data_IF_224186427683
#
_entry.id   IF_224186427683
#
_cell.length_a   1.000
_cell.length_b   1.000
_cell.length_c   1.000
_cell.angle_alpha   90.00
_cell.angle_beta   90.00
_cell.angle_gamma   90.00
#
_symmetry.space_group_name_H-M   'P 1'
#
loop_
_entity.id
_entity.type
_entity.pdbx_description
1 polymer ?
#
# COMPACT_ATOMS: atom_id res chain seq x y z
N UNK A 1 9.98 18.50 28.29
CA UNK A 1 10.66 18.76 26.91
C UNK A 1 10.59 19.91 26.14
N UNK A 2 10.74 20.12 25.42
CA UNK A 2 10.36 22.14 24.45
C UNK A 2 9.65 21.19 23.47
N UNK A 3 8.38 21.80 22.98
CA UNK A 3 7.88 21.67 21.88
C UNK A 3 8.36 21.51 20.74
N UNK A 4 8.14 21.15 19.88
CA UNK A 4 9.06 20.87 18.54
C UNK A 4 8.37 22.34 18.01
N UNK A 5 9.29 22.77 17.10
CA UNK A 5 9.13 23.92 16.13
C UNK A 5 7.99 23.86 15.17
N UNK A 6 7.10 24.39 14.21
CA UNK A 6 5.87 24.12 13.64
C UNK A 6 7.09 23.48 12.21
N UNK A 7 7.91 24.14 12.01
CA UNK A 7 9.05 23.99 11.31
C UNK A 7 9.56 22.50 10.87
N UNK A 8 9.65 21.79 11.85
CA UNK A 8 10.40 20.61 12.18
C UNK A 8 9.06 19.55 12.10
N UNK A 9 8.25 20.02 13.00
CA UNK A 9 6.78 19.19 12.39
C UNK A 9 6.30 19.18 10.76
N UNK A 10 6.63 20.16 10.06
CA UNK A 10 6.30 20.15 8.82
C UNK A 10 7.65 19.30 8.25
N UNK A 11 8.76 19.27 8.02
CA UNK A 11 9.87 18.74 8.07
C UNK A 11 9.73 17.24 8.12
N UNK A 12 9.42 16.85 9.35
CA UNK A 12 9.02 15.33 9.15
C UNK A 12 7.65 15.28 8.94
N UNK A 13 6.20 15.43 8.44
CA UNK A 13 5.22 15.16 7.91
C UNK A 13 5.46 14.93 6.38
N UNK A 14 6.43 16.05 5.69
CA UNK A 14 6.31 15.60 4.45
C UNK A 14 7.14 14.61 3.98
N UNK A 15 7.55 13.40 4.43
CA UNK A 15 7.99 11.87 4.60
C UNK A 15 6.46 11.36 3.84
N UNK A 16 5.28 11.92 4.26
CA UNK A 16 4.38 11.21 4.48
C UNK A 16 4.15 11.02 2.44
N UNK A 17 4.41 12.42 1.82
CA UNK A 17 4.01 12.21 0.45
C UNK A 17 4.54 11.16 -0.41
N UNK A 18 6.09 10.55 -0.49
CA UNK A 18 6.68 9.80 -0.90
C UNK A 18 6.34 8.23 -0.73
N UNK A 19 5.78 8.32 1.13
CA UNK A 19 5.50 6.87 1.55
C UNK A 19 4.12 6.21 0.45
N UNK A 20 3.25 7.05 0.33
CA UNK A 20 1.72 6.15 -0.64
C UNK A 20 2.75 6.57 -2.61
N UNK A 21 2.95 7.93 -2.50
CA UNK A 21 3.24 7.75 -3.95
C UNK A 21 4.17 7.13 -4.98
N UNK A 22 4.97 6.37 -3.99
CA UNK A 22 6.53 5.47 -4.30
C UNK A 22 5.58 3.90 -4.98
N UNK A 23 4.90 3.50 -3.44
CA UNK A 23 4.30 1.94 -4.22
C UNK A 23 3.18 2.27 -5.04
N UNK A 24 2.67 3.38 -4.94
CA UNK A 24 1.03 3.50 -6.10
C UNK A 24 2.00 2.98 -7.31
N UNK A 25 2.87 3.99 -7.60
CA UNK A 25 3.22 4.20 -9.00
C UNK A 25 3.83 3.08 -9.58
N UNK A 26 5.17 2.39 -9.14
CA UNK A 26 5.48 1.27 -8.94
C UNK A 26 4.08 0.17 -9.17
N UNK A 27 3.79 0.22 -8.63
CA UNK A 27 2.60 -0.85 -8.58
C UNK A 27 1.22 -1.00 -9.59
N UNK A 28 1.60 -0.33 -10.20
CA UNK A 28 0.60 0.01 -11.38
C UNK A 28 1.07 0.29 -12.67
N UNK A 29 2.54 1.47 -12.99
CA UNK A 29 2.81 1.91 -14.16
C UNK A 29 3.77 1.08 -14.83
N UNK A 30 4.39 0.99 -13.45
CA UNK A 30 5.85 -0.50 -13.96
C UNK A 30 5.20 -1.46 -14.86
N UNK A 31 3.88 -2.13 -14.79
CA UNK A 31 3.86 -3.07 -15.29
C UNK A 31 3.21 -2.84 -17.46
N UNK A 32 2.50 -1.22 -16.81
CA UNK A 32 2.54 -0.97 -18.23
C UNK A 32 3.76 0.16 -19.41
N UNK A 33 4.76 -0.13 -18.46
CA UNK A 33 5.97 0.37 -19.05
C UNK A 33 6.23 -1.03 -19.49
N UNK A 34 6.82 -1.93 -18.71
CA UNK A 34 7.57 -3.15 -19.28
C UNK A 34 6.68 -4.29 -20.30
N UNK A 35 5.50 -4.13 -19.89
CA UNK A 35 4.06 -5.29 -21.00
C UNK A 35 3.15 -3.83 -21.26
N UNK A 36 3.69 -3.13 -22.18
CA UNK A 36 2.70 -2.08 -22.99
C UNK A 36 1.67 -3.06 -23.40
N UNK A 37 0.66 -2.50 -23.27
CA UNK A 37 -0.57 -2.91 -24.54
C UNK A 37 -0.89 -2.47 -26.31
N UNK A 38 0.01 -1.44 -26.55
CA UNK A 38 0.15 -0.61 -28.28
C UNK A 38 1.91 -1.50 -28.50
N UNK A 39 2.53 -0.79 -27.79
CA UNK A 39 4.17 -1.62 -28.55
C UNK A 39 4.14 -3.13 -27.87
N UNK A 40 5.56 -3.34 -28.59
CA UNK A 40 6.42 -4.63 -28.11
C UNK A 40 7.07 -4.33 -26.60
N UNK A 41 6.31 -6.14 -26.25
CA UNK A 41 6.60 -5.90 -24.78
C UNK A 41 7.83 -6.14 -24.37
N UNK A 42 8.47 -5.44 -23.23
CA UNK A 42 10.02 -5.31 -22.80
C UNK A 42 10.21 -6.62 -22.41
N UNK A 43 9.32 -7.16 -21.35
CA UNK A 43 9.11 -8.21 -20.79
C UNK A 43 7.91 -9.32 -20.76
N UNK A 44 8.21 -10.67 -20.70
CA UNK A 44 7.03 -11.56 -21.04
C UNK A 44 6.28 -11.41 -19.56
N UNK A 45 4.75 -10.87 -19.53
CA UNK A 45 3.91 -10.86 -18.14
C UNK A 45 3.96 -12.09 -17.59
N UNK A 46 4.55 -12.80 -17.51
CA UNK A 46 4.25 -14.15 -16.69
C UNK A 46 5.74 -13.59 -15.66
N UNK A 47 6.87 -13.34 -16.34
CA UNK A 47 7.93 -13.60 -15.93
C UNK A 47 7.90 -11.62 -14.88
N UNK A 48 7.18 -11.16 -15.86
CA UNK A 48 7.48 -9.53 -14.74
C UNK A 48 6.38 -9.91 -13.43
N UNK A 49 5.32 -10.45 -13.70
CA UNK A 49 4.62 -11.36 -12.37
C UNK A 49 5.35 -11.85 -11.06
N UNK A 50 5.88 -12.80 -12.00
CA UNK A 50 7.07 -13.40 -10.63
C UNK A 50 8.06 -12.87 -10.42
N UNK A 51 8.72 -11.71 -10.96
CA UNK A 51 9.72 -10.64 -10.33
C UNK A 51 8.84 -9.83 -9.31
N UNK A 52 7.67 -9.07 -9.68
CA UNK A 52 7.11 -8.48 -9.25
C UNK A 52 6.36 -9.23 -7.54
N UNK A 53 6.13 -10.24 -8.17
CA UNK A 53 5.79 -10.79 -6.88
C UNK A 53 7.12 -11.14 -5.26
N UNK A 54 7.95 -11.95 -6.23
CA UNK A 54 9.62 -12.08 -5.32
C UNK A 54 9.72 -10.83 -4.04
N UNK A 55 9.68 -9.55 -5.74
CA UNK A 55 9.68 -8.18 -4.50
C UNK A 55 8.69 -7.62 -3.78
N UNK A 56 7.70 -8.09 -3.59
CA UNK A 56 6.82 -7.98 -2.51
C UNK A 56 7.06 -9.06 -1.56
N UNK A 57 7.41 -10.28 -1.71
CA UNK A 57 8.09 -11.56 -0.41
C UNK A 57 8.94 -10.62 -0.12
N UNK A 58 10.03 -10.18 -0.27
CA UNK A 58 11.26 -9.24 -0.10
C UNK A 58 10.74 -8.15 0.59
N UNK A 59 10.35 -7.24 0.30
CA UNK A 59 9.13 -6.22 0.95
C UNK A 59 8.90 -6.73 2.43
N UNK A 60 7.94 -7.35 2.59
CA UNK A 60 7.76 -8.28 3.70
C UNK A 60 8.57 -9.00 4.88
N UNK A 61 9.90 -9.30 3.95
CA UNK A 61 10.89 -10.03 4.76
C UNK A 61 11.58 -8.74 5.56
N UNK A 62 11.95 -7.74 4.45
CA UNK A 62 12.64 -6.66 4.48
C UNK A 62 12.60 -5.87 5.89
N UNK A 63 11.46 -5.61 6.04
CA UNK A 63 10.61 -4.74 7.30
C UNK A 63 10.89 -4.93 8.43
N UNK A 64 10.84 -6.42 9.00
CA UNK A 64 11.08 -6.31 10.05
C UNK A 64 12.62 -6.58 10.25
N UNK A 65 13.68 -6.81 9.55
CA UNK A 65 15.20 -6.68 9.30
C UNK A 65 15.55 -5.17 9.40
N UNK A 66 14.81 -4.38 8.74
CA UNK A 66 15.35 -2.92 8.46
C UNK A 66 14.48 -2.38 10.22
N UNK A 67 13.42 -2.50 10.47
CA UNK A 67 13.06 -1.91 11.97
C UNK A 67 14.67 -2.48 13.28
N UNK A 68 14.87 -3.77 13.07
CA UNK A 68 15.91 -4.53 13.97
C UNK A 68 17.20 -3.78 13.79
N UNK A 69 17.67 -3.73 12.38
CA UNK A 69 18.95 -2.98 12.13
C UNK A 69 18.85 -1.22 12.87
N UNK A 70 18.12 -1.14 12.82
CA UNK A 70 17.71 0.87 13.01
C UNK A 70 17.28 0.13 14.59
N UNK A 71 17.15 -0.26 14.99
CA UNK A 71 17.27 -0.20 16.37
C UNK A 71 18.09 -0.34 17.08
N UNK A 72 19.05 -1.12 16.38
CA UNK A 72 20.33 -1.96 17.21
C UNK A 72 21.55 -1.10 16.78
N UNK A 73 21.63 0.10 16.01
CA UNK A 73 22.03 1.03 15.12
C UNK A 73 22.87 2.73 16.59
N UNK A 74 23.83 2.61 16.06
CA UNK A 74 25.21 3.39 17.05
C UNK A 74 25.63 4.46 16.11
N UNK A 75 25.12 5.38 16.35
CA UNK A 75 25.52 6.46 15.74
C UNK A 75 25.45 7.72 16.60
N UNK A 76 26.08 8.76 16.26
CA UNK A 76 25.90 10.47 17.14
C UNK A 76 24.73 11.44 16.65
N UNK A 77 24.57 10.77 15.13
CA UNK A 77 23.43 11.23 14.88
C UNK A 77 22.13 10.28 15.09
N UNK A 78 21.64 9.58 16.24
CA UNK A 78 20.89 8.61 16.86
C UNK A 78 20.73 7.63 15.79
N UNK A 79 20.01 6.93 15.99
CA UNK A 79 19.63 5.68 15.44
C UNK A 79 19.36 5.06 14.59
N UNK A 80 17.71 5.71 13.98
CA UNK A 80 16.77 5.97 12.29
C UNK A 80 17.76 7.05 11.38
N UNK A 81 18.13 8.36 12.02
CA UNK A 81 18.12 9.53 11.02
C UNK A 81 19.29 8.98 9.98
N UNK A 82 20.28 8.20 10.33
CA UNK A 82 21.27 7.69 9.75
C UNK A 82 20.85 6.60 8.29
N UNK A 83 19.76 5.91 8.36
CA UNK A 83 19.27 5.23 7.54
C UNK A 83 18.42 5.88 6.68
N UNK A 84 18.02 7.07 6.96
CA UNK A 84 16.88 7.17 5.95
C UNK A 84 18.25 8.54 5.34
N UNK A 85 19.02 9.31 5.81
CA UNK A 85 19.91 9.84 5.18
C UNK A 85 20.88 8.72 4.24
N UNK A 86 20.98 7.51 4.22
CA UNK A 86 21.75 6.97 3.36
C UNK A 86 20.98 6.51 2.09
N UNK A 87 19.37 5.93 2.74
CA UNK A 87 18.77 5.42 1.81
C UNK A 87 17.94 6.26 0.87
N UNK A 88 17.70 7.47 0.90
CA UNK A 88 17.05 8.61 0.33
C UNK A 88 17.28 8.34 -1.26
N UNK A 89 18.84 8.87 -1.18
CA UNK A 89 19.44 9.11 -2.37
C UNK A 89 19.35 8.05 -3.33
N UNK A 90 19.80 6.89 -2.93
CA UNK A 90 19.56 5.25 -3.76
C UNK A 90 18.33 4.83 -3.87
N UNK A 91 17.52 4.99 -2.66
CA UNK A 91 15.80 5.32 -3.23
C UNK A 91 15.38 5.80 -4.16
N UNK A 92 15.50 6.80 -4.23
CA UNK A 92 15.40 8.18 -5.25
C UNK A 92 15.61 7.53 -6.52
N UNK A 93 17.30 7.00 -6.83
CA UNK A 93 17.87 6.98 -7.60
C UNK A 93 17.34 5.51 -8.79
N UNK A 94 16.92 4.78 -7.87
CA UNK A 94 16.13 3.22 -8.10
C UNK A 94 14.78 3.25 -8.61
N UNK A 95 14.52 4.26 -8.12
CA UNK A 95 13.05 4.68 -8.25
C UNK A 95 13.11 5.83 -10.04
N UNK A 96 14.21 6.26 -10.48
CA UNK A 96 14.26 6.94 -11.39
C UNK A 96 14.63 5.80 -12.40
N UNK A 97 15.81 4.85 -12.16
CA UNK A 97 15.97 4.21 -13.20
C UNK A 97 15.11 3.07 -13.63
N UNK A 98 14.45 2.59 -12.85
CA UNK A 98 13.28 1.46 -13.11
C UNK A 98 12.56 1.96 -13.73
N UNK A 99 12.54 3.42 -14.84
CA UNK A 99 11.45 4.12 -15.95
C UNK A 99 12.43 4.09 -16.97
N UNK A 100 13.59 3.68 -17.07
CA UNK A 100 14.80 3.34 -18.13
C UNK A 100 15.34 2.41 -18.54
N UNK A 101 14.48 1.41 -19.03
CA UNK A 101 14.74 0.09 -19.42
C UNK A 101 16.18 0.07 -20.77
N UNK A 102 17.18 -0.47 -20.48
CA UNK A 102 18.00 -0.87 -21.74
C UNK A 102 17.99 -0.97 -22.81
N UNK A 103 16.85 -1.76 -23.27
CA UNK A 103 16.27 -1.86 -24.57
C UNK A 103 14.57 -1.05 -24.37
N UNK A 104 14.72 -0.07 -25.03
CA UNK A 104 13.22 0.28 -24.46
C UNK A 104 12.48 0.20 -25.86
N UNK A 105 12.52 -0.62 -27.02
CA UNK A 105 11.80 -0.92 -27.84
C UNK A 105 11.87 -2.34 -28.42
N UNK A 106 12.34 -3.18 -27.76
CA UNK A 106 12.15 -4.28 -28.05
C UNK A 106 12.26 -5.34 -26.72
N UNK A 107 11.87 -6.91 -26.88
CA UNK A 107 11.45 -7.63 -26.25
C UNK A 107 13.28 -8.18 -25.49
N UNK A 108 13.82 -7.96 -24.45
CA UNK A 108 15.38 -7.70 -24.60
C UNK A 108 15.66 -9.24 -23.10
N UNK A 109 16.40 -10.05 -22.76
CA UNK A 109 16.43 -10.29 -21.38
C UNK A 109 17.25 -9.50 -20.28
N UNK A 110 17.97 -8.37 -20.83
CA UNK A 110 18.69 -7.81 -19.96
C UNK A 110 17.32 -6.63 -19.72
N UNK A 111 16.40 -6.63 -20.16
CA UNK A 111 15.65 -5.57 -19.50
C UNK A 111 14.58 -6.52 -18.37
N UNK A 112 14.71 -8.23 -18.33
CA UNK A 112 14.00 -8.58 -17.65
C UNK A 112 15.04 -8.58 -16.17
N UNK A 113 16.42 -8.28 -16.47
CA UNK A 113 17.71 -8.85 -15.35
C UNK A 113 17.50 -7.23 -14.70
N UNK A 114 17.56 -6.13 -15.78
CA UNK A 114 17.14 -4.73 -15.24
C UNK A 114 16.21 -4.82 -13.85
N UNK A 115 15.03 -4.70 -14.44
CA UNK A 115 13.78 -4.86 -14.03
C UNK A 115 13.55 -5.65 -12.36
N UNK A 116 14.06 -6.81 -12.83
CA UNK A 116 14.31 -7.47 -11.90
C UNK A 116 15.58 -6.72 -10.40
N UNK A 117 16.39 -6.89 -10.68
CA UNK A 117 17.21 -6.11 -9.85
C UNK A 117 16.78 -4.67 -9.06
N UNK A 118 16.30 -3.65 -10.02
CA UNK A 118 15.86 -2.46 -9.34
C UNK A 118 14.80 -2.94 -8.80
N UNK A 119 13.96 -3.70 -8.90
CA UNK A 119 12.46 -3.84 -8.03
C UNK A 119 12.61 -4.11 -6.76
N UNK A 120 13.57 -5.73 -6.88
CA UNK A 120 14.39 -6.43 -5.72
C UNK A 120 14.83 -4.91 -4.44
N UNK A 121 15.88 -4.03 -5.48
CA UNK A 121 16.87 -3.12 -4.77
C UNK A 121 15.85 -1.84 -4.13
N UNK A 122 14.67 -1.52 -4.78
CA UNK A 122 13.80 -1.23 -4.18
C UNK A 122 13.29 -0.84 -3.16
N UNK A 123 12.38 -2.39 -2.90
CA UNK A 123 11.85 -2.82 -1.46
C UNK A 123 12.39 -2.87 -0.78
N UNK A 124 13.78 -3.77 -0.71
CA UNK A 124 14.91 -3.08 0.31
C UNK A 124 15.32 -2.06 0.71
N UNK A 125 15.53 -0.87 -0.29
CA UNK A 125 15.88 0.21 -0.12
C UNK A 125 15.16 1.35 0.99
N UNK A 126 13.83 0.86 0.07
CA UNK A 126 12.41 1.52 0.81
C UNK A 126 12.27 1.04 1.82
N UNK A 127 12.50 -0.55 1.93
CA UNK A 127 12.46 -0.81 3.79
C UNK A 127 13.54 -0.25 4.64
N UNK A 128 14.41 0.20 4.08
CA UNK A 128 15.31 0.82 4.84
C UNK A 128 15.38 2.50 5.15
N UNK A 129 14.78 2.80 4.45
CA UNK A 129 13.88 4.02 4.47
C UNK A 129 12.43 4.24 5.50
N UNK A 130 11.63 3.56 4.66
CA UNK A 130 10.17 4.25 5.41
C UNK A 130 9.98 3.41 6.84
N UNK A 131 10.63 1.90 7.25
CA UNK A 131 10.43 1.96 8.59
C UNK A 131 11.05 2.73 9.28
N UNK A 132 12.32 2.95 9.37
CA UNK A 132 13.17 3.80 10.34
C UNK A 132 12.33 5.48 10.42
N UNK A 133 12.03 5.83 9.17
CA UNK A 133 11.45 6.96 9.26
C UNK A 133 9.75 7.27 9.89
N UNK A 134 8.99 5.83 9.67
CA UNK A 134 7.81 5.84 10.76
C UNK A 134 8.06 5.76 11.90
N UNK A 135 9.33 5.01 12.73
CA UNK A 135 9.83 4.35 14.17
C UNK A 135 10.44 5.82 14.75
N UNK A 136 10.51 6.79 13.83
CA UNK A 136 10.94 7.81 14.00
C UNK A 136 10.04 9.14 15.01
N UNK A 137 9.18 9.03 14.69
CA UNK A 137 7.72 9.46 15.56
C UNK A 137 7.62 9.27 16.93
N UNK A 138 7.70 8.51 17.44
CA UNK A 138 7.59 8.11 19.03
C UNK A 138 9.02 8.50 19.69
N UNK A 139 10.10 8.74 18.95
CA UNK A 139 11.61 9.42 19.26
C UNK A 139 11.65 10.69 18.97
N UNK A 140 10.81 11.49 18.36
CA UNK A 140 11.36 12.88 18.67
C UNK A 140 10.23 14.13 19.73
N UNK A 141 9.24 13.48 19.93
CA UNK A 141 8.33 13.68 20.97
C UNK A 141 7.36 12.78 21.74
N UNK A 142 6.87 12.70 22.73
CA UNK A 142 6.58 11.82 24.00
C UNK A 142 5.32 12.36 24.15
N UNK A 143 4.96 13.37 23.80
CA UNK A 143 3.57 14.14 24.23
C UNK A 143 2.54 14.13 23.04
N UNK A 144 1.64 12.97 23.54
CA UNK A 144 0.48 12.29 22.56
C UNK A 144 0.14 13.35 21.83
N UNK A 145 -0.65 14.51 22.25
CA UNK A 145 -1.31 15.51 22.22
C UNK A 145 0.21 16.25 20.42
N UNK A 146 1.00 15.86 20.66
CA UNK A 146 1.52 16.76 19.55
C UNK A 146 2.12 15.46 18.68
N UNK A 147 2.02 14.31 18.89
CA UNK A 147 2.19 13.01 18.03
C UNK A 147 0.99 13.28 17.40
N UNK A 148 -0.02 13.46 17.45
CA UNK A 148 -1.65 13.23 16.83
C UNK A 148 -1.68 14.53 15.83
N UNK A 149 -1.36 15.59 16.23
CA UNK A 149 -1.02 16.41 15.71
C UNK A 149 0.29 16.48 14.41
N UNK A 150 1.44 16.10 14.50
CA UNK A 150 2.16 15.41 13.40
C UNK A 150 2.05 14.44 12.28
N UNK A 151 1.25 13.69 13.09
CA UNK A 151 0.57 12.46 12.36
C UNK A 151 -0.46 13.01 11.44
N UNK A 152 -1.49 13.33 11.52
CA UNK A 152 -2.50 14.54 11.18
C UNK A 152 -2.06 15.06 9.58
N UNK A 153 -0.51 16.14 10.10
CA UNK A 153 -0.04 16.64 9.12
C UNK A 153 0.36 15.36 8.14
N UNK A 154 1.20 14.66 8.63
CA UNK A 154 1.45 13.55 7.92
C UNK A 154 0.64 12.88 6.70
N UNK A 155 -0.58 12.49 7.30
CA UNK A 155 -1.44 12.12 6.91
C UNK A 155 -2.02 13.27 5.61
N UNK A 156 -2.10 14.21 5.90
CA UNK A 156 -2.15 15.20 4.77
C UNK A 156 -1.25 15.19 3.69
N UNK A 157 0.17 15.12 3.72
CA UNK A 157 1.12 14.62 2.79
C UNK A 157 1.18 13.36 2.44
N UNK A 158 0.54 12.65 3.19
CA UNK A 158 0.33 11.30 1.94
C UNK A 158 -1.41 11.60 1.16
N UNK A 159 -2.04 12.35 1.35
CA UNK A 159 -3.02 12.74 0.72
C UNK A 159 -2.58 13.29 -0.51
N UNK A 160 -1.71 14.34 -0.45
CA UNK A 160 -0.87 15.27 -1.31
C UNK A 160 -0.28 13.55 -2.27
N UNK A 161 0.55 13.10 -1.84
CA UNK A 161 1.43 11.76 -2.65
C UNK A 161 0.06 11.02 -3.35
N UNK A 162 -0.88 10.88 -3.14
CA UNK A 162 -1.68 10.28 -3.91
C UNK A 162 -2.88 11.15 -5.33
N UNK A 163 -3.14 12.05 -4.78
CA UNK A 163 -3.11 13.47 -5.42
C UNK A 163 -1.99 13.56 -6.44
N UNK A 164 -0.65 13.43 -6.75
CA UNK A 164 0.09 13.66 -7.60
C UNK A 164 0.50 11.96 -8.07
N UNK A 165 -0.04 11.03 -7.35
CA UNK A 165 -0.41 10.03 -7.84
C UNK A 165 -1.38 9.81 -9.60
N UNK A 166 -2.73 10.56 -8.83
CA UNK A 166 -3.84 10.45 -10.18
C UNK A 166 -3.54 11.43 -10.93
N UNK A 167 -2.53 12.49 -10.86
CA UNK A 167 -1.70 13.35 -12.17
C UNK A 167 -0.88 12.16 -13.09
N UNK A 168 -0.47 11.18 -12.59
CA UNK A 168 0.85 10.21 -13.33
C UNK A 168 0.59 10.28 -15.12
N UNK A 169 -0.99 9.97 -15.52
CA UNK A 169 -1.37 10.15 -16.17
C UNK A 169 -0.89 10.96 -17.79
N UNK A 170 -1.32 12.20 -17.11
CA UNK A 170 -0.93 13.47 -17.41
C UNK A 170 0.64 14.22 -17.81
N UNK A 171 1.24 13.56 -16.64
CA UNK A 171 2.56 13.44 -16.64
C UNK A 171 3.14 12.73 -17.84
N UNK A 172 2.84 11.90 -17.65
CA UNK A 172 3.43 10.30 -18.96
C UNK A 172 3.37 11.12 -20.40
N UNK A 173 2.07 11.32 -20.16
CA UNK A 173 1.46 11.99 -21.96
C UNK A 173 2.75 13.08 -22.21
N UNK A 174 2.83 14.13 -21.14
CA UNK A 174 4.00 15.47 -21.38
C UNK A 174 4.94 15.11 -20.89
N UNK A 175 6.04 14.46 -20.56
CA UNK A 175 7.52 14.30 -20.20
C UNK A 175 7.78 12.56 -20.40
N UNK A 176 6.48 12.08 -20.99
CA UNK A 176 7.31 10.50 -21.55
C UNK A 176 7.28 9.72 -19.96
N UNK A 177 7.91 8.03 -20.05
CA UNK A 177 8.26 7.61 -18.91
C UNK A 177 9.19 7.85 -17.90
N UNK A 178 9.98 9.23 -18.74
CA UNK A 178 11.46 9.57 -18.11
C UNK A 178 10.78 10.77 -16.23
N UNK A 179 9.60 11.19 -17.28
CA UNK A 179 9.02 12.17 -16.48
C UNK A 179 8.27 11.61 -15.59
N UNK A 180 7.98 10.31 -14.81
CA UNK A 180 7.58 9.99 -13.98
C UNK A 180 8.63 9.53 -12.77
N UNK A 181 9.89 9.08 -13.46
CA UNK A 181 11.43 8.90 -12.94
C UNK A 181 11.28 10.04 -11.66
N UNK A 182 11.64 11.26 -12.57
CA UNK A 182 11.97 12.37 -12.20
C UNK A 182 10.90 12.54 -11.56
N UNK A 183 9.31 12.72 -11.16
CA UNK A 183 8.74 13.43 -10.25
C UNK A 183 9.03 12.36 -9.05
N UNK A 184 8.75 10.89 -9.87
CA UNK A 184 9.06 10.30 -8.08
C UNK A 184 9.55 9.87 -7.33
N UNK A 185 11.10 10.10 -8.23
CA UNK A 185 12.77 10.15 -7.80
C UNK A 185 12.55 11.66 -6.90
N UNK A 186 12.28 12.39 -7.89
CA UNK A 186 12.44 13.66 -7.20
C UNK A 186 11.53 14.34 -5.84
N UNK A 187 10.62 13.52 -5.99
CA UNK A 187 9.72 13.54 -4.50
C UNK A 187 10.14 12.82 -3.66
N UNK A 188 10.81 11.57 -3.85
CA UNK A 188 11.51 11.05 -2.65
C UNK A 188 12.71 11.89 -2.12
N UNK A 189 13.20 12.45 -2.75
CA UNK A 189 14.16 13.25 -2.16
C UNK A 189 13.92 14.50 -1.28
N UNK A 190 12.89 15.53 -2.15
CA UNK A 190 11.99 16.34 -1.64
C UNK A 190 11.48 16.42 -0.50
N UNK A 191 10.30 14.97 -0.02
CA UNK A 191 9.94 14.30 0.91
C UNK A 191 11.24 14.02 2.38
N UNK A 192 11.99 13.49 2.67
CA UNK A 192 12.86 12.86 3.40
C UNK A 192 14.13 13.65 3.75
N UNK A 193 14.72 14.32 3.18
CA UNK A 193 15.58 15.33 2.81
C UNK A 193 15.23 16.18 3.68
N UNK A 194 14.18 16.90 3.65
CA UNK A 194 13.70 17.83 5.24
C UNK A 194 13.59 17.85 6.77
N UNK A 195 13.58 16.26 6.75
CA UNK A 195 13.57 15.13 8.07
C UNK A 195 14.87 15.02 8.36
N UNK A 196 15.85 14.66 7.77
CA UNK A 196 16.92 14.32 7.97
C UNK A 196 18.02 16.03 8.61
N UNK A 197 17.60 16.76 7.48
CA UNK A 197 18.18 18.62 8.31
C UNK A 197 17.61 18.77 9.32
N UNK A 198 16.36 18.79 9.67
CA UNK A 198 15.69 19.35 9.93
C UNK A 198 15.74 18.66 11.86
N UNK A 199 15.13 17.50 11.64
CA UNK A 199 15.51 16.20 13.42
C UNK A 199 16.63 16.07 13.59
N UNK A 200 16.09 15.73 14.58
CA UNK A 200 17.85 15.54 15.54
C UNK A 200 17.30 14.27 16.47
N UNK A 201 17.80 13.17 16.29
CA UNK A 201 17.57 12.88 17.95
C UNK A 201 18.88 12.54 18.37
N UNK A 202 18.32 11.74 19.58
CA UNK A 202 19.55 12.06 20.73
C UNK A 202 20.78 10.71 20.14
N UNK A 203 21.56 11.48 20.47
CA UNK A 203 23.20 10.29 20.22
C UNK A 203 22.23 8.70 21.04
N UNK A 204 23.08 8.12 20.53
CA UNK A 204 22.75 6.59 21.25
C UNK A 204 23.93 5.61 21.67
N UNK A 205 24.29 6.77 22.64
CA UNK A 205 25.04 6.31 23.98
C UNK A 205 24.80 4.66 24.54
N UNK A 206 24.77 3.62 23.85
CA UNK A 206 25.04 2.26 24.36
C UNK A 206 24.43 1.83 25.62
N UNK A 207 23.16 2.21 25.86
CA UNK A 207 22.25 1.88 27.13
C UNK A 207 22.32 0.48 26.83
N UNK A 208 22.19 -0.56 27.51
CA UNK A 208 22.07 -1.84 27.13
C UNK A 208 20.79 -2.57 27.70
N UNK A 209 20.44 -2.28 26.36
CA UNK A 209 18.89 -3.27 26.61
C UNK A 209 19.74 -4.85 25.76
N UNK A 210 19.73 -6.17 26.16
CA UNK A 210 20.92 -6.91 25.85
C UNK A 210 20.20 -7.21 24.64
N UNK A 211 21.62 -7.41 23.46
CA UNK A 211 21.41 -7.73 22.11
C UNK A 211 20.49 -8.81 21.90
N UNK A 212 19.47 -9.13 21.71
CA UNK A 212 18.21 -10.16 21.21
C UNK A 212 19.04 -10.14 19.64
N UNK A 213 19.70 -11.51 19.44
CA UNK A 213 19.85 -11.87 18.37
C UNK A 213 18.98 -11.51 17.73
N UNK A 214 18.61 -11.42 16.38
CA UNK A 214 17.51 -11.93 15.28
C UNK A 214 17.86 -13.20 15.08
N UNK A 215 17.51 -14.36 15.85
CA UNK A 215 17.32 -15.91 14.96
C UNK A 215 16.10 -15.95 14.00
N UNK A 216 16.30 -15.65 13.23
CA UNK A 216 15.42 -16.06 11.95
C UNK A 216 13.91 -16.44 12.57
N UNK A 217 14.54 -18.07 13.29
CA UNK A 217 13.66 -18.84 14.03
C UNK A 217 12.54 -18.38 14.99
N UNK A 218 13.45 -16.85 15.87
CA UNK A 218 11.99 -16.85 16.47
C UNK A 218 11.15 -16.03 16.02
N UNK A 219 11.40 -15.41 14.86
CA UNK A 219 10.44 -14.22 13.96
C UNK A 219 9.56 -15.16 13.14
N UNK A 220 9.89 -16.69 12.91
CA UNK A 220 8.93 -17.63 12.25
C UNK A 220 7.91 -17.88 13.34
N UNK A 221 8.20 -18.14 14.39
CA UNK A 221 7.94 -19.09 15.78
C UNK A 221 6.55 -17.80 16.53
N UNK A 222 7.48 -16.72 16.38
CA UNK A 222 6.25 -15.87 16.75
C UNK A 222 4.95 -15.18 15.66
N UNK A 223 5.34 -15.34 14.73
CA UNK A 223 4.51 -15.67 13.11
C UNK A 223 3.50 -16.94 13.60
N UNK A 224 3.93 -17.98 14.18
CA UNK A 224 3.44 -19.49 13.83
C UNK A 224 2.24 -19.24 15.17
N UNK A 225 2.79 -18.51 16.62
CA UNK A 225 2.48 -18.43 17.66
C UNK A 225 1.21 -17.14 17.51
N UNK A 226 1.04 -16.26 16.83
CA UNK A 226 -0.07 -15.10 16.34
C UNK A 226 -1.08 -15.96 15.61
N UNK A 227 -0.60 -17.07 14.43
CA UNK A 227 -1.91 -17.87 13.35
C UNK A 227 -2.02 -19.11 14.25
N UNK A 228 -2.33 -18.52 15.55
CA UNK A 228 -3.17 -19.89 16.81
C UNK A 228 -4.32 -18.89 17.02
N UNK A 229 -4.23 -17.92 16.64
CA UNK A 229 -5.63 -16.70 17.39
C UNK A 229 -6.14 -16.34 16.30
N UNK A 230 -7.61 -17.50 16.79
CA UNK A 230 -8.25 -17.38 15.01
C UNK A 230 -9.30 -16.29 15.16
N UNK A 231 -9.20 -15.37 16.37
CA UNK A 231 -9.62 -14.10 15.71
C UNK A 231 -8.99 -13.39 14.61
N UNK A 232 -7.32 -13.51 14.68
CA UNK A 232 -6.41 -12.81 13.89
C UNK A 232 -6.85 -13.79 12.42
N UNK A 233 -7.04 -14.78 12.38
CA UNK A 233 -6.71 -15.31 11.08
C UNK A 233 -7.60 -14.96 10.61
N UNK A 234 -9.22 -14.48 11.41
CA UNK A 234 -10.27 -15.07 10.58
C UNK A 234 -10.22 -12.62 10.25
N UNK A 235 -9.31 -11.83 10.78
CA UNK A 235 -9.01 -10.87 10.27
C UNK A 235 -8.60 -10.64 9.18
N UNK A 236 -6.91 -11.46 9.32
CA UNK A 236 -6.04 -11.44 8.31
C UNK A 236 -6.52 -11.88 7.18
N UNK A 237 -7.38 -12.92 6.67
CA UNK A 237 -7.63 -13.56 5.75
C UNK A 237 -8.66 -12.85 4.93
N UNK A 238 -9.67 -11.89 5.70
CA UNK A 238 -10.34 -11.04 5.02
C UNK A 238 -9.75 -9.66 4.52
N UNK A 239 -8.70 -8.93 5.48
CA UNK A 239 -8.00 -7.53 5.08
C UNK A 239 -7.20 -8.14 4.27
N UNK A 240 -6.40 -9.15 4.05
CA UNK A 240 -5.72 -10.00 2.46
C UNK A 240 -6.34 -9.78 1.65
N UNK A 241 -7.57 -10.75 1.60
CA UNK A 241 -8.52 -10.39 0.51
C UNK A 241 -8.62 -9.67 -0.37
N UNK A 242 -9.63 -8.26 0.83
CA UNK A 242 -9.92 -7.15 0.35
C UNK A 242 -8.84 -6.29 -0.18
N UNK A 243 -7.92 -6.58 0.56
CA UNK A 243 -6.07 -5.80 -0.36
C UNK A 243 -6.08 -6.10 -1.70
N UNK A 244 -5.82 -8.08 -1.68
CA UNK A 244 -6.15 -8.68 -3.16
C UNK A 244 -6.59 -7.39 -4.06
N UNK A 245 -8.05 -7.67 -3.53
CA UNK A 245 -9.28 -7.19 -4.69
C UNK A 245 -9.73 -5.84 -4.83
N UNK A 246 -9.28 -4.82 -3.94
CA UNK A 246 -8.85 -4.04 -4.41
C UNK A 246 -7.83 -3.07 -4.92
N UNK A 247 -6.30 -3.81 -5.23
CA UNK A 247 -5.37 -3.85 -6.17
C UNK A 247 -5.21 -4.13 -7.45
N UNK A 248 -6.11 -5.22 -7.22
CA UNK A 248 -6.51 -5.57 -8.71
C UNK A 248 -7.79 -4.42 -9.75
N UNK A 249 -8.84 -3.67 -8.82
CA UNK A 249 -9.01 -2.57 -9.42
C UNK A 249 -8.03 -1.47 -9.60
N UNK A 250 -7.33 -1.10 -8.65
CA UNK A 250 -6.85 -0.06 -8.68
C UNK A 250 -5.67 -0.39 -10.26
N UNK A 251 -4.97 -1.84 -10.44
CA UNK A 251 -4.07 -1.86 -11.47
C UNK A 251 -4.80 -1.98 -13.12
N UNK A 252 -5.86 -1.96 -12.71
CA UNK A 252 -6.75 -1.76 -14.12
C UNK A 252 -7.20 -0.66 -14.78
N UNK A 253 -7.00 0.53 -13.61
CA UNK A 253 -7.80 1.44 -14.35
C UNK A 253 -6.90 2.19 -15.61
N UNK A 254 -5.24 2.35 -15.47
CA UNK A 254 -4.74 3.03 -16.72
C UNK A 254 -5.05 1.89 -18.02
N UNK A 255 -5.03 0.70 -18.05
CA UNK A 255 -5.50 -0.08 -19.12
C UNK A 255 -7.19 0.29 -19.34
N UNK A 256 -8.23 0.25 -18.24
CA UNK A 256 -9.22 0.38 -18.77
C UNK A 256 -9.46 2.14 -19.65
N UNK A 257 -8.83 2.74 -19.27
CA UNK A 257 -8.92 4.15 -20.07
C UNK A 257 -8.31 3.94 -21.23
N UNK A 258 -7.84 2.92 -21.47
CA UNK A 258 -6.92 2.91 -23.09
C UNK A 258 -7.86 1.82 -24.02
N UNK A 259 -8.38 0.61 -22.99
CA UNK A 259 -8.72 -0.39 -23.75
C UNK A 259 -10.49 -0.47 -23.39
N UNK A 260 -11.31 0.11 -22.62
CA UNK A 260 -12.45 0.11 -22.64
C UNK A 260 -13.07 1.68 -23.17
N UNK A 261 -12.49 2.73 -22.94
CA UNK A 261 -12.58 3.96 -23.31
C UNK A 261 -12.22 4.60 -24.25
N UNK A 262 -11.21 3.71 -24.74
CA UNK A 262 -10.70 4.37 -26.10
C UNK A 262 -10.08 5.31 -26.06
N UNK A 263 -9.48 6.32 -24.81
CA UNK A 263 -8.73 7.06 -24.13
C UNK A 263 -7.42 7.80 -23.89
N UNK A 264 -6.93 8.12 -23.37
CA UNK A 264 -5.23 8.63 -23.82
C UNK A 264 -4.82 8.17 -21.78
N UNK A 265 -3.87 8.09 -21.76
CA UNK A 265 -3.29 8.08 -20.00
C UNK A 265 -3.54 9.67 -19.24
N UNK A 266 -3.94 10.35 -20.07
CA UNK A 266 -4.17 11.87 -19.25
C UNK A 266 -5.30 12.03 -18.97
N UNK A 267 -6.25 11.03 -19.19
CA UNK A 267 -7.96 10.67 -18.42
C UNK A 267 -8.36 9.70 -17.38
N UNK A 268 -6.90 9.19 -17.64
CA UNK A 268 -6.85 8.59 -15.71
C UNK A 268 -7.12 9.28 -14.35
N UNK A 269 -7.23 10.33 -14.51
CA UNK A 269 -7.19 11.44 -13.73
C UNK A 269 -8.69 11.59 -13.24
N UNK A 270 -9.36 11.41 -14.89
CA UNK A 270 -11.27 11.27 -14.37
C UNK A 270 -11.58 10.55 -13.85
N UNK A 271 -11.02 8.77 -14.03
CA UNK A 271 -11.37 7.66 -13.05
C UNK A 271 -10.94 8.32 -11.42
N UNK A 272 -9.58 8.50 -11.50
CA UNK A 272 -9.39 8.92 -10.05
C UNK A 272 -9.99 9.88 -9.09
N UNK A 273 -10.30 10.72 -9.75
CA UNK A 273 -10.86 11.91 -8.82
C UNK A 273 -12.23 11.35 -8.59
N UNK A 274 -12.60 11.03 -8.85
CA UNK A 274 -14.35 9.95 -8.13
C UNK A 274 -14.03 9.23 -7.10
N UNK A 275 -13.16 8.45 -7.20
CA UNK A 275 -12.94 7.60 -6.52
C UNK A 275 -12.47 7.83 -5.51
N UNK A 276 -11.09 8.81 -5.67
CA UNK A 276 -10.56 9.98 -4.45
C UNK A 276 -11.36 10.86 -3.62
N UNK A 277 -12.48 11.10 -4.50
CA UNK A 277 -13.15 12.02 -3.75
C UNK A 277 -14.60 11.23 -2.74
N UNK A 278 -14.84 10.07 -3.09
CA UNK A 278 -15.76 9.02 -2.49
C UNK A 278 -14.62 8.68 -1.22
N UNK A 279 -14.05 8.53 -1.60
CA UNK A 279 -12.74 7.77 -0.73
C UNK A 279 -12.92 8.71 0.36
N UNK A 280 -12.44 10.22 0.78
CA UNK A 280 -12.23 11.15 1.21
C UNK A 280 -13.50 11.22 2.42
N UNK A 281 -14.68 11.32 1.94
CA UNK A 281 -15.94 11.59 1.99
C UNK A 281 -16.23 10.49 3.41
N UNK A 282 -16.29 9.23 2.43
CA UNK A 282 -16.53 8.04 3.49
C UNK A 282 -15.44 7.16 4.52
N UNK A 283 -14.04 8.30 4.26
CA UNK A 283 -13.30 8.11 5.45
C UNK A 283 -14.06 8.55 6.81
N UNK A 284 -14.64 9.81 6.30
CA UNK A 284 -15.10 10.60 7.69
C UNK A 284 -16.49 9.71 7.82
N UNK A 285 -17.21 9.45 7.08
CA UNK A 285 -18.47 8.78 7.46
C UNK A 285 -18.00 7.66 8.49
N UNK A 286 -17.23 6.84 7.82
CA UNK A 286 -17.19 5.61 8.59
C UNK A 286 -16.61 5.62 9.77
N UNK A 287 -15.47 6.53 10.02
CA UNK A 287 -14.65 7.19 11.33
C UNK A 287 -16.07 6.95 12.20
N UNK A 288 -16.90 8.04 12.01
CA UNK A 288 -18.35 8.57 12.76
C UNK A 288 -19.20 6.91 12.92
N UNK A 289 -19.22 6.59 12.05
CA UNK A 289 -20.37 5.30 12.20
C UNK A 289 -19.71 4.15 12.80
N UNK A 290 -18.21 4.25 12.93
CA UNK A 290 -17.83 2.90 13.78
C UNK A 290 -18.08 3.29 15.01
N UNK A 291 -17.55 4.54 15.53
CA UNK A 291 -17.87 4.95 17.24
C UNK A 291 -19.34 4.84 17.41
N UNK A 292 -20.26 5.37 16.42
CA UNK A 292 -21.67 4.78 17.04
C UNK A 292 -22.19 3.33 16.85
N UNK A 293 -21.91 2.97 15.76
CA UNK A 293 -22.63 1.06 15.51
C UNK A 293 -21.56 -0.08 15.81
N UNK A 294 -20.21 0.68 15.89
CA UNK A 294 -19.14 -0.27 16.07
C UNK A 294 -18.22 -0.68 15.15
N UNK A 295 -17.01 -1.12 14.99
CA UNK A 295 -16.14 -1.31 14.11
C UNK A 295 -16.54 -2.71 13.33
N UNK A 296 -16.91 -4.03 13.91
CA UNK A 296 -17.47 -4.99 13.07
C UNK A 296 -18.31 -4.72 12.51
N UNK A 297 -19.24 -4.00 12.45
CA UNK A 297 -20.51 -3.79 11.83
C UNK A 297 -20.32 -2.89 10.58
N UNK A 298 -19.70 -2.12 10.64
CA UNK A 298 -19.09 -1.07 9.62
C UNK A 298 -18.02 -1.64 9.03
N UNK A 299 -17.31 -2.67 9.30
CA UNK A 299 -16.49 -3.26 8.30
C UNK A 299 -16.99 -4.72 7.63
N UNK A 300 -18.06 -5.08 7.66
CA UNK A 300 -18.83 -6.17 7.48
C UNK A 300 -19.71 -5.06 6.28
N UNK A 301 -20.02 -3.87 6.54
CA UNK A 301 -20.64 -3.06 5.38
C UNK A 301 -19.76 -3.16 4.49
N UNK A 302 -18.41 -2.21 5.06
CA UNK A 302 -17.06 -2.25 4.07
C UNK A 302 -16.78 -3.75 2.86
N UNK A 303 -16.76 -4.68 3.27
CA UNK A 303 -16.53 -6.01 2.28
C UNK A 303 -17.92 -6.29 1.55
N UNK A 304 -18.79 -5.63 1.91
CA UNK A 304 -20.32 -6.22 1.63
C UNK A 304 -20.37 -4.69 -0.21
N UNK A 305 -19.89 -3.62 0.25
CA UNK A 305 -20.31 -2.80 -0.53
C UNK A 305 -18.69 -3.29 -1.59
N UNK A 306 -18.01 -3.50 -1.31
CA UNK A 306 -16.83 -3.74 -1.72
C UNK A 306 -17.23 -5.28 -2.70
N UNK A 307 -18.19 -6.29 -2.36
CA UNK A 307 -18.32 -7.38 -3.04
C UNK A 307 -19.66 -7.03 -4.49
N UNK A 308 -20.26 -5.91 -3.82
CA UNK A 308 -21.13 -5.33 -4.48
C UNK A 308 -20.45 -4.38 -5.96
N UNK A 309 -19.54 -3.24 -5.57
CA UNK A 309 -19.78 -2.27 -5.93
C UNK A 309 -18.58 -2.72 -7.08
N UNK A 310 -17.56 -3.20 -6.65
CA UNK A 310 -16.29 -4.23 -8.03
C UNK A 310 -16.75 -4.38 -9.39
N UNK A 311 -17.72 -5.63 -8.92
CA UNK A 311 -18.23 -6.06 -10.37
C UNK A 311 -19.15 -5.25 -11.00
N UNK A 312 -19.59 -4.01 -10.78
CA UNK A 312 -19.99 -3.09 -11.49
C UNK A 312 -19.28 -2.75 -12.52
N UNK A 313 -17.69 -2.72 -12.46
CA UNK A 313 -17.32 -2.26 -13.93
C UNK A 313 -17.41 -3.47 -14.86
N UNK A 314 -17.97 -4.30 -14.49
CA UNK A 314 -18.27 -5.30 -15.76
C UNK A 314 -18.99 -4.76 -16.38
N UNK A 315 -20.51 -3.97 -15.91
CA UNK A 315 -21.38 -3.92 -16.10
C UNK A 315 -21.21 -2.51 -17.52
N UNK A 316 -19.99 -1.65 -17.34
CA UNK A 316 -19.99 -0.80 -18.21
C UNK A 316 -20.11 -0.99 -19.48
N UNK A 317 -20.42 -0.10 -20.27
CA UNK A 317 -20.85 -0.59 -21.75
C UNK A 317 -22.55 -0.82 -21.58
N UNK A 318 -22.89 -1.42 -21.29
CA UNK A 318 -24.53 -1.87 -21.06
C UNK A 318 -25.63 -1.05 -19.74
N UNK A 319 -24.97 -0.54 -18.98
CA UNK A 319 -25.73 0.30 -17.80
C UNK A 319 -26.52 1.05 -18.60
N UNK A 320 -27.96 1.41 -18.14
CA UNK A 320 -28.84 2.29 -19.10
C UNK A 320 -28.78 4.10 -18.75
N UNK A 321 -27.16 4.20 -18.75
CA UNK A 321 -27.33 5.69 -18.28
C UNK A 321 -26.08 6.33 -18.99
N UNK A 322 -26.31 7.30 -19.03
CA UNK A 322 -24.26 8.06 -19.85
C UNK A 322 -23.84 7.18 -21.11
N UNK A 323 -22.48 7.60 -21.07
CA UNK A 323 -21.60 6.87 -22.15
C UNK A 323 -20.68 6.17 -20.63
N UNK A 324 -19.84 5.51 -21.84
CA UNK A 324 -18.95 4.26 -20.91
C UNK A 324 -17.72 4.79 -19.77
N UNK A 325 -17.59 6.24 -20.13
CA UNK A 325 -17.06 7.01 -19.38
C UNK A 325 -17.88 7.70 -17.98
N UNK A 326 -18.93 8.20 -18.38
CA UNK A 326 -19.89 8.33 -16.81
C UNK A 326 -19.69 6.99 -16.25
N UNK A 327 -20.38 5.90 -16.64
CA UNK A 327 -20.77 4.66 -16.36
C UNK A 327 -19.59 4.62 -15.65
N UNK A 328 -18.10 4.78 -15.53
CA UNK A 328 -16.82 4.04 -15.08
C UNK A 328 -16.27 5.49 -13.75
N UNK A 329 -17.12 6.93 -14.23
CA UNK A 329 -16.55 7.34 -13.19
C UNK A 329 -18.03 6.88 -11.86
N UNK A 330 -18.82 7.05 -12.12
CA UNK A 330 -19.74 6.27 -10.87
C UNK A 330 -19.76 5.16 -9.92
N UNK A 331 -18.92 4.30 -11.29
CA UNK A 331 -18.66 2.94 -10.77
C UNK A 331 -17.07 3.47 -9.84
N UNK A 332 -16.21 4.18 -10.39
CA UNK A 332 -15.12 4.26 -9.28
C UNK A 332 -15.54 4.87 -8.39
N UNK A 333 -16.39 6.23 -8.11
CA UNK A 333 -17.08 6.67 -7.09
C UNK A 333 -17.31 5.46 -6.07
N UNK A 334 -18.21 4.93 -6.27
CA UNK A 334 -18.62 3.57 -5.43
C UNK A 334 -17.68 2.29 -4.89
N UNK A 335 -16.78 2.38 -5.81
CA UNK A 335 -15.75 1.42 -5.27
C UNK A 335 -14.32 2.16 -4.42
N UNK A 336 -14.99 3.62 -4.32
CA UNK A 336 -14.31 4.60 -3.27
C UNK A 336 -14.75 4.36 -1.91
N UNK A 337 -16.28 4.20 -1.76
CA UNK A 337 -16.82 3.34 -0.19
C UNK A 337 -15.87 2.53 0.11
N UNK A 338 -15.85 1.30 -0.27
CA UNK A 338 -14.93 0.16 0.59
C UNK A 338 -13.23 1.08 0.35
N UNK A 339 -13.01 1.43 0.02
CA UNK A 339 -11.20 2.14 -0.18
C UNK A 339 -11.29 2.74 1.29
N UNK A 340 -12.20 3.07 1.77
CA UNK A 340 -12.28 4.25 3.12
C UNK A 340 -12.44 3.64 4.08
N UNK A 341 -13.25 2.40 4.06
CA UNK A 341 -13.40 1.40 4.79
C UNK A 341 -11.46 0.42 5.47
N UNK A 342 -11.49 0.05 4.29
CA UNK A 342 -9.95 -0.59 4.50
C UNK A 342 -8.68 0.28 5.03
N UNK A 343 -9.08 1.41 4.76
CA UNK A 343 -7.93 2.38 5.63
C UNK A 343 -8.36 2.88 6.70
N UNK A 344 -9.15 2.40 7.58
CA UNK A 344 -9.40 2.99 8.68
C UNK A 344 -9.65 1.48 9.56
N UNK A 345 -10.54 0.55 9.32
CA UNK A 345 -10.83 -0.84 10.16
C UNK A 345 -9.89 -1.67 10.35
N UNK A 346 -9.51 -1.85 9.37
CA UNK A 346 -8.31 -3.17 9.89
C UNK A 346 -7.53 -2.79 11.26
N UNK A 347 -6.72 -1.75 11.05
CA UNK A 347 -6.35 -1.25 12.38
C UNK A 347 -6.83 -1.36 13.59
N UNK A 348 -7.98 -0.46 13.94
CA UNK A 348 -9.15 -0.42 14.70
C UNK A 348 -9.70 -2.21 15.54
N UNK A 349 -9.62 -2.70 14.16
CA UNK A 349 -9.95 -4.09 14.77
C UNK A 349 -8.75 -5.20 15.21
N UNK A 350 -7.55 -4.84 14.43
CA UNK A 350 -6.63 -5.74 15.22
C UNK A 350 -6.17 -5.18 16.79
N UNK A 351 -6.35 -3.63 17.07
CA UNK A 351 -5.79 -3.21 18.36
C UNK A 351 -7.43 -4.45 18.91
N UNK A 352 -8.18 -4.40 18.38
CA UNK A 352 -9.25 -5.45 19.51
C UNK A 352 -8.31 -6.77 19.88
N UNK A 353 -8.00 -7.38 18.69
CA UNK A 353 -6.98 -9.02 18.56
C UNK A 353 -6.11 -9.09 19.24
N UNK A 354 -5.23 -7.58 19.62
CA UNK A 354 -4.42 -7.58 20.50
C UNK A 354 -4.47 -7.61 21.95
N UNK A 355 -5.38 -6.62 22.61
CA UNK A 355 -5.96 -6.88 23.49
C UNK A 355 -6.88 -8.17 24.42
N UNK A 356 -7.42 -8.68 23.53
CA UNK A 356 -8.25 -9.96 23.41
C UNK A 356 -6.67 -10.94 23.77
N UNK A 357 -5.71 -11.25 23.19
CA UNK A 357 -4.15 -11.93 22.62
C UNK A 357 -3.83 -11.65 24.33
N UNK A 358 -3.39 -10.18 24.37
CA UNK A 358 -3.11 -10.11 26.21
C UNK A 358 -3.56 -10.87 27.26
N UNK A 359 -5.73 -10.55 27.22
CA UNK A 359 -6.17 -11.38 28.18
C UNK A 359 -5.83 -12.78 28.40
N UNK A 360 -5.58 -13.44 26.92
CA UNK A 360 -5.35 -14.66 27.38
C UNK A 360 -4.09 -14.68 27.64
N UNK A 361 -3.11 -14.55 27.14
CA UNK A 361 -1.85 -14.78 27.53
C UNK A 361 -0.69 -13.94 28.39
N UNK A 362 -1.04 -12.90 28.26
CA UNK A 362 -1.02 -12.07 29.66
C UNK A 362 0.49 -11.36 29.09
N UNK A 363 0.64 -11.14 27.77
CA UNK A 363 1.74 -10.73 27.48
C UNK A 363 1.21 -9.76 25.65
N UNK A 364 1.51 -8.41 25.56
CA UNK A 364 1.41 -7.58 25.04
C UNK A 364 2.30 -7.88 23.35
N UNK A 365 1.91 -8.21 22.32
CA UNK A 365 2.75 -8.40 20.96
C UNK A 365 2.08 -8.13 20.59
N UNK A 366 1.94 -6.57 20.20
CA UNK A 366 1.67 -6.11 19.01
C UNK A 366 2.71 -5.71 17.80
N UNK A 367 3.75 -5.36 17.88
CA UNK A 367 4.44 -5.27 16.80
C UNK A 367 4.76 -6.57 15.52
N UNK A 368 4.55 -7.99 16.43
CA UNK A 368 4.51 -9.13 15.76
C UNK A 368 2.76 -9.27 15.20
N UNK A 369 2.03 -8.73 15.43
CA UNK A 369 0.69 -9.59 15.02
C UNK A 369 0.41 -7.91 13.90
N UNK A 370 1.09 -6.60 13.89
CA UNK A 370 1.14 -5.79 12.81
C UNK A 370 2.18 -5.97 11.99
N UNK A 371 2.75 -6.72 12.17
CA UNK A 371 4.34 -7.27 11.16
C UNK A 371 3.76 -8.44 10.44
N UNK A 372 2.55 -9.20 11.06
CA UNK A 372 2.27 -9.81 10.73
C UNK A 372 1.31 -10.07 8.88
N UNK A 373 0.35 -9.11 9.77
CA UNK A 373 -0.80 -8.26 9.04
C UNK A 373 -0.51 -7.54 7.89
N UNK A 374 0.93 -6.75 7.99
CA UNK A 374 1.35 -6.70 6.38
C UNK A 374 2.33 -7.20 5.75
N UNK A 375 3.25 -8.57 6.19
CA UNK A 375 3.33 -9.18 5.55
C UNK A 375 2.25 -10.10 4.70
N UNK A 376 1.54 -10.60 5.32
CA UNK A 376 0.50 -11.13 4.20
C UNK A 376 -0.27 -10.51 3.32
N UNK A 377 -0.34 -8.77 3.70
CA UNK A 377 -0.84 -7.63 3.28
C UNK A 377 0.21 -7.22 1.55
N UNK A 378 1.46 -7.69 2.29
CA UNK A 378 1.83 -7.59 0.90
C UNK A 378 1.88 -8.36 -0.09
N UNK A 379 1.71 -9.53 0.29
CA UNK A 379 1.98 -10.79 -1.05
C UNK A 379 0.35 -10.74 -1.17
N UNK A 380 -0.92 -10.76 -0.57
CA UNK A 380 -1.46 -10.21 -1.53
C UNK A 380 -1.53 -9.61 -2.67
N UNK A 381 -1.20 -8.18 -2.51
CA UNK A 381 -0.92 -7.26 -3.29
C UNK A 381 0.18 -7.54 -4.57
N UNK A 382 1.06 -8.44 -4.29
CA UNK A 382 1.96 -8.97 -4.76
C UNK A 382 0.97 -10.37 -6.27
N UNK A 383 0.11 -11.34 -5.51
CA UNK A 383 -0.33 -12.45 -6.14
C UNK A 383 -1.79 -11.34 -7.01
N UNK A 384 -2.29 -10.48 -6.73
CA UNK A 384 -3.36 -9.48 -7.04
C UNK A 384 -2.66 -9.26 -8.74
N UNK A 385 -1.76 -8.36 -8.83
CA UNK A 385 -0.60 -7.93 -9.37
C UNK A 385 -0.02 -9.09 -10.61
N UNK A 386 -0.08 -10.60 -10.50
CA UNK A 386 0.09 -11.72 -10.91
C UNK A 386 -0.77 -12.09 -11.83
N UNK A 387 -2.34 -12.32 -11.02
CA UNK A 387 -2.72 -12.86 -10.99
C UNK A 387 -4.14 -11.95 -12.33
N UNK A 388 -4.09 -10.45 -11.76
CA UNK A 388 -4.84 -9.36 -12.80
C UNK A 388 -3.97 -9.07 -14.08
N UNK A 389 -2.67 -9.56 -14.06
CA UNK A 389 -1.70 -9.34 -15.46
C UNK A 389 -2.36 -10.57 -16.33
N UNK A 390 -2.36 -11.94 -15.62
CA UNK A 390 -2.60 -13.18 -16.18
C UNK A 390 -4.15 -12.60 -16.83
N UNK A 391 -4.96 -12.22 -15.96
CA UNK A 391 -6.70 -12.21 -16.31
C UNK A 391 -6.40 -11.42 -17.87
N UNK A 392 -5.76 -10.24 -17.94
CA UNK A 392 -5.91 -9.26 -18.51
C UNK A 392 -5.17 -9.76 -20.11
N UNK A 393 -4.08 -10.61 -20.47
CA UNK A 393 -3.81 -11.12 -21.19
C UNK A 393 -4.41 -12.43 -21.74
N UNK A 394 -5.42 -13.39 -20.72
CA UNK A 394 -6.27 -14.59 -21.51
C UNK A 394 -7.02 -14.06 -22.53
N UNK A 395 -6.38 -14.70 -23.45
CA UNK A 395 -6.77 -14.87 -24.88
C UNK A 395 -6.05 -15.21 -26.00
N UNK A 396 -4.73 -15.56 -25.23
CA UNK A 396 -3.46 -15.63 -26.68
C UNK A 396 -3.03 -14.54 -26.96
N UNK A 397 -3.44 -12.96 -27.03
CA UNK A 397 -2.99 -12.31 -27.78
C UNK A 397 -2.11 -11.58 -26.87
N UNK A 398 -0.92 -10.69 -27.73
CA UNK A 398 0.20 -9.87 -26.97
C UNK A 398 -0.62 -8.67 -26.11
N UNK A 399 -1.95 -8.28 -26.10
CA UNK A 399 -2.22 -7.12 -25.66
C UNK A 399 -3.37 -7.59 -25.18
N UNK A 400 -3.88 -6.29 -24.31
CA UNK A 400 -4.53 -6.69 -23.04
C UNK A 400 -6.11 -6.39 -24.26
N UNK A 401 -7.07 -7.54 -23.63
CA UNK A 401 -8.66 -7.63 -24.47
C UNK A 401 -9.46 -7.29 -23.60
N UNK A 402 -10.65 -6.29 -23.56
CA UNK A 402 -11.96 -5.78 -23.19
C UNK A 402 -12.13 -6.64 -22.28
N UNK A 403 -12.53 -7.80 -22.52
CA UNK A 403 -12.86 -9.12 -21.97
C UNK A 403 -12.40 -9.47 -20.84
N UNK A 404 -10.74 -9.28 -20.84
CA UNK A 404 -10.01 -9.36 -19.62
C UNK A 404 -9.87 -8.76 -18.83
N UNK A 405 -10.11 -7.36 -18.97
CA UNK A 405 -10.19 -6.15 -18.27
C UNK A 405 -11.51 -6.45 -17.38
N UNK A 406 -12.63 -6.44 -17.90
CA UNK A 406 -13.99 -6.63 -17.55
C UNK A 406 -13.91 -8.27 -16.56
N UNK A 407 -12.60 -9.04 -16.75
CA UNK A 407 -13.10 -10.54 -16.20
C UNK A 407 -11.90 -9.96 -14.64
N UNK A 408 -10.87 -8.78 -14.32
CA UNK A 408 -10.39 -8.69 -13.29
C UNK A 408 -11.13 -8.09 -12.29
N UNK A 409 -12.43 -7.28 -13.01
CA UNK A 409 -13.57 -6.59 -11.68
C UNK A 409 -14.07 -7.76 -11.55
N UNK A 410 -14.59 -8.94 -12.15
CA UNK A 410 -15.49 -10.12 -11.27
C UNK A 410 -14.61 -10.56 -10.63
N UNK A 411 -13.83 -10.80 -11.15
CA UNK A 411 -12.43 -11.57 -9.76
C UNK A 411 -12.45 -11.29 -8.31
N UNK A 412 -12.13 -9.69 -8.45
CA UNK A 412 -11.80 -8.99 -7.54
C UNK A 412 -13.10 -8.62 -6.98
N UNK A 413 -14.21 -8.67 -7.25
CA UNK A 413 -15.96 -9.06 -6.79
C UNK A 413 -15.97 -10.21 -5.85
N UNK A 414 -15.55 -11.75 -6.41
CA UNK A 414 -15.49 -12.49 -6.60
C UNK A 414 -14.39 -12.76 -5.16
N UNK A 415 -13.33 -12.06 -4.98
CA UNK A 415 -12.24 -12.14 -3.72
C UNK A 415 -13.13 -11.40 -2.77
N UNK A 416 -13.33 -10.34 -2.95
CA UNK A 416 -14.21 -9.56 -1.26
C UNK A 416 -15.97 -10.60 -1.13
N UNK A 417 -16.15 -10.94 -2.23
CA UNK A 417 -17.31 -11.99 -1.49
C UNK A 417 -16.40 -12.89 -0.45
N UNK A 418 -15.69 -13.57 -1.05
CA UNK A 418 -15.13 -14.43 -0.13
C UNK A 418 -14.48 -14.03 1.09
N UNK A 419 -14.23 -12.79 1.04
CA UNK A 419 -13.36 -11.80 2.54
C UNK A 419 -14.90 -11.51 3.02
N UNK A 420 -15.83 -11.09 2.75
CA UNK A 420 -16.63 -11.02 3.73
C UNK A 420 -17.15 -12.27 3.81
N UNK A 421 -17.26 -13.38 3.38
CA UNK A 421 -17.79 -14.76 3.95
C UNK A 421 -16.39 -15.51 5.07
N UNK A 422 -15.54 -14.97 4.91
CA UNK A 422 -14.72 -15.35 5.81
C UNK A 422 -14.82 -14.35 7.43
N UNK A 423 -15.04 -13.20 6.95
CA UNK A 423 -14.77 -12.26 7.94
C UNK A 423 -16.26 -12.44 9.13
N UNK A 424 -17.40 -13.17 8.33
CA UNK A 424 -18.78 -13.36 8.98
C UNK A 424 -18.29 -14.18 10.38
N UNK A 425 -17.64 -15.22 10.27
CA UNK A 425 -16.59 -15.58 11.19
C UNK A 425 -15.60 -15.77 12.22
N UNK A 426 -15.33 -13.71 12.08
CA UNK A 426 -14.87 -12.95 12.91
C UNK A 426 -15.87 -13.11 14.37
N UNK A 427 -14.69 -13.85 15.44
CA UNK A 427 -15.36 -13.71 16.60
C UNK A 427 -15.54 -12.59 17.92
N UNK A 428 -15.06 -11.69 17.54
CA UNK A 428 -14.82 -10.63 18.55
C UNK A 428 -16.17 -9.59 17.92
N UNK A 429 -17.29 -9.33 19.35
CA UNK A 429 -17.77 -8.31 19.07
C UNK A 429 -17.37 -7.24 20.05
N UNK A 430 -18.35 -5.91 20.06
CA UNK A 430 -18.42 -5.08 20.24
C UNK A 430 -19.46 -4.56 20.85
N UNK A 431 -19.43 -4.85 22.72
CA UNK A 431 -20.69 -3.76 22.98
C UNK A 431 -20.27 -3.00 24.39
N UNK A 432 -20.75 -1.90 24.83
CA UNK A 432 -21.21 -1.14 25.52
C UNK A 432 -19.40 -0.71 25.54
N UNK A 433 -19.09 -0.44 24.14
CA UNK A 433 -17.38 0.18 23.76
C UNK A 433 -16.11 -1.45 24.42
N UNK A 434 -16.57 -2.42 24.73
CA UNK A 434 -15.91 -3.47 25.35
C UNK A 434 -15.87 -4.62 23.91
N UNK A 435 -14.88 -5.04 23.82
CA UNK A 435 -14.81 -6.22 23.13
C UNK A 435 -15.02 -7.71 23.94
N UNK A 436 -16.32 -8.26 23.28
CA UNK A 436 -16.12 -9.87 23.67
C UNK A 436 -15.94 -11.09 22.39
N UNK A 437 -15.99 -12.35 22.64
CA UNK A 437 -16.14 -13.25 22.14
C UNK A 437 -17.42 -13.38 21.97
N UNK A 438 -17.88 -13.56 20.86
CA UNK A 438 -19.41 -14.11 20.17
C UNK A 438 -19.50 -16.17 20.93
N UNK A 439 -19.99 -16.25 21.84
CA UNK A 439 -20.25 -17.72 21.94
C UNK A 439 -20.70 -18.44 20.69
#
# INVERSE_FOLDING_TARGET
MQQLTSSKKLSYAMGGMALNLANLVISQWLLKLYVPSKDTALVAVTLFSIIFLIGRVLDGISEPIAGFLSDHWRSKRGRRIPFIMAMTLPTALITFLLWIPPFPNEMHWLNAVWVFALVQLFFICWSLLANPYLALLPEITSDLKERVNISTMQAVFLMVGTLIFAVMGPIKDALGWIGIGIVTGGLTIISFTPTVLAIREKPSDGDATPRETLRFGTVFDWARTTLKNRAFVYLLAATALLWFSLNMVILLVPFWVEYVLGMTDREVVLLMAPLLGSNIVFFFVFNFLAKKYGKYGIFLLTLATAAVTMPLLYLVGVLPFGDKMAQSQVVMALIGIPVAGIMILPFALLADVIDYDEQLTGKRREGIYVGVQAFFQKIAIGISIAVGAALMYAGGDLKPTELGLKLISLTAGAFAVISLLVFLRYPIREKDGKAYLKR
#
